data_IF_638248804992
#
_entry.id   IF_638248804992
#
_cell.length_a   1.000
_cell.length_b   1.000
_cell.length_c   1.000
_cell.angle_alpha   90.00
_cell.angle_beta   90.00
_cell.angle_gamma   90.00
#
_symmetry.space_group_name_H-M   'P 1'
#
loop_
_entity.id
_entity.type
_entity.pdbx_description
1 polymer ?
#
# COMPACT_ATOMS: atom_id res chain seq x y z
N UNK A 1 -63.47 -8.31 -43.51
CA UNK A 1 -64.50 -8.70 -42.42
C UNK A 1 -64.32 -10.15 -41.43
N UNK A 2 -64.28 -9.86 -40.16
CA UNK A 2 -64.44 -10.88 -39.63
C UNK A 2 -62.66 -10.83 -39.23
N UNK A 3 -61.93 -10.89 -37.78
CA UNK A 3 -61.30 -11.24 -36.70
C UNK A 3 -61.85 -12.21 -36.03
N UNK A 4 -60.98 -13.06 -35.40
CA UNK A 4 -60.85 -13.96 -34.31
C UNK A 4 -59.06 -14.16 -33.93
N UNK A 5 -59.02 -13.50 -32.34
CA UNK A 5 -58.04 -13.70 -31.94
C UNK A 5 -57.92 -15.01 -31.02
N UNK A 6 -56.52 -15.35 -30.34
CA UNK A 6 -56.37 -15.85 -28.98
C UNK A 6 -56.33 -17.69 -29.46
N UNK A 7 -54.92 -18.08 -28.60
CA UNK A 7 -54.58 -18.99 -28.10
C UNK A 7 -53.14 -18.81 -27.99
N UNK A 8 -52.06 -18.73 -27.54
CA UNK A 8 -51.55 -19.32 -25.99
C UNK A 8 -50.51 -20.55 -26.23
N UNK A 9 -49.74 -20.19 -25.39
CA UNK A 9 -49.13 -21.30 -24.99
C UNK A 9 -47.55 -21.29 -25.79
N UNK A 10 -46.36 -20.83 -25.51
CA UNK A 10 -45.13 -21.70 -24.51
C UNK A 10 -43.65 -20.60 -24.46
N UNK A 11 -43.39 -19.70 -23.52
CA UNK A 11 -41.98 -19.41 -23.07
C UNK A 11 -41.04 -20.85 -22.60
N UNK A 12 -40.16 -20.14 -22.65
CA UNK A 12 -38.69 -20.77 -22.48
C UNK A 12 -37.89 -21.30 -23.29
N UNK A 13 -36.24 -20.51 -23.71
CA UNK A 13 -35.29 -20.60 -22.65
C UNK A 13 -34.71 -19.31 -23.33
N UNK A 14 -33.94 -18.73 -22.67
CA UNK A 14 -33.10 -17.93 -22.96
C UNK A 14 -32.03 -18.66 -22.25
N UNK A 15 -31.23 -19.49 -23.03
CA UNK A 15 -30.09 -20.09 -22.28
C UNK A 15 -28.82 -19.37 -22.10
N UNK A 16 -28.70 -18.51 -20.69
CA UNK A 16 -28.02 -17.78 -20.07
C UNK A 16 -26.86 -18.88 -19.73
N UNK A 17 -25.79 -19.28 -20.55
CA UNK A 17 -24.83 -20.14 -20.16
C UNK A 17 -24.05 -19.00 -19.69
N UNK A 18 -24.03 -18.76 -18.30
CA UNK A 18 -23.18 -18.31 -17.45
C UNK A 18 -22.76 -19.17 -16.72
N UNK A 19 -21.43 -19.79 -18.14
CA UNK A 19 -20.54 -20.75 -17.18
C UNK A 19 -20.00 -20.53 -15.95
N UNK A 20 -20.63 -21.13 -14.95
CA UNK A 20 -20.63 -20.66 -13.16
C UNK A 20 -19.20 -21.67 -13.22
N UNK A 21 -17.61 -21.21 -13.63
CA UNK A 21 -16.62 -22.25 -13.39
C UNK A 21 -16.34 -21.99 -12.08
N UNK A 22 -16.59 -23.02 -11.16
CA UNK A 22 -16.14 -23.17 -9.91
C UNK A 22 -15.00 -22.83 -9.70
N UNK A 23 -14.02 -22.35 -8.98
CA UNK A 23 -12.99 -21.97 -8.21
C UNK A 23 -11.89 -23.47 -8.29
N UNK A 24 -10.88 -23.20 -8.64
CA UNK A 24 -10.02 -24.69 -8.63
C UNK A 24 -9.58 -24.43 -7.14
N UNK A 25 -9.04 -25.80 -7.13
CA UNK A 25 -8.44 -25.92 -5.81
C UNK A 25 -7.39 -25.30 -5.83
N UNK A 26 -6.49 -25.00 -6.20
CA UNK A 26 -5.45 -24.27 -6.15
C UNK A 26 -5.90 -22.65 -5.97
N UNK A 27 -7.01 -21.95 -6.60
CA UNK A 27 -7.40 -20.38 -6.28
C UNK A 27 -7.73 -20.58 -4.76
N UNK A 28 -8.68 -21.57 -4.47
CA UNK A 28 -8.65 -21.83 -2.96
C UNK A 28 -8.09 -21.63 -2.23
N UNK A 29 -7.01 -22.41 -2.01
CA UNK A 29 -5.49 -22.41 -1.31
C UNK A 29 -4.88 -21.27 -1.33
N UNK A 30 -4.67 -20.40 -2.76
CA UNK A 30 -4.21 -19.38 -3.01
C UNK A 30 -4.69 -18.08 -2.26
N UNK A 31 -6.11 -18.00 -1.45
CA UNK A 31 -7.09 -16.95 -1.73
C UNK A 31 -6.73 -17.51 0.57
N UNK A 32 -7.01 -18.42 0.96
CA UNK A 32 -6.77 -18.58 1.95
C UNK A 32 -5.93 -18.20 2.62
N UNK A 33 -4.92 -18.57 1.63
CA UNK A 33 -3.30 -18.13 2.27
C UNK A 33 -3.18 -16.71 2.14
N UNK A 34 -3.52 -15.88 1.54
CA UNK A 34 -3.19 -14.11 1.30
C UNK A 34 -4.25 -13.92 2.59
N UNK A 35 -5.68 -14.39 2.50
CA UNK A 35 -5.97 -13.79 3.89
C UNK A 35 -5.30 -13.97 5.24
N UNK A 36 -4.99 -15.44 5.13
CA UNK A 36 -4.13 -15.33 6.59
C UNK A 36 -2.78 -14.72 6.50
N UNK A 37 -2.18 -14.37 5.45
CA UNK A 37 -1.24 -13.45 5.37
C UNK A 37 -1.13 -11.75 6.24
N UNK A 38 -2.55 -11.57 5.15
CA UNK A 38 -2.92 -10.29 5.83
C UNK A 38 -3.69 -10.26 7.29
N UNK A 39 -3.93 -11.15 7.78
CA UNK A 39 -4.27 -11.34 9.34
C UNK A 39 -3.36 -11.20 9.91
N UNK A 40 -2.15 -11.52 10.35
CA UNK A 40 -0.89 -11.69 10.32
C UNK A 40 0.28 -10.60 10.36
N UNK A 41 -0.04 -9.78 9.22
CA UNK A 41 1.03 -8.95 8.82
C UNK A 41 0.61 -7.44 9.64
N UNK A 42 -0.41 -7.29 10.08
CA UNK A 42 -0.87 -5.82 10.62
C UNK A 42 -1.08 -5.70 11.67
N UNK A 43 -0.45 -5.02 12.53
CA UNK A 43 -0.68 -4.78 13.92
C UNK A 43 -1.92 -3.73 14.00
N UNK A 44 -2.52 -2.99 13.05
CA UNK A 44 -3.54 -1.92 13.09
C UNK A 44 -3.75 -2.07 11.91
N UNK A 45 -5.06 -2.10 11.49
CA UNK A 45 -6.09 -1.73 10.12
C UNK A 45 -7.02 -0.97 10.89
N UNK A 46 -6.82 0.57 10.04
CA UNK A 46 -8.28 1.36 9.81
C UNK A 46 -8.36 1.61 8.53
N UNK A 47 -9.55 2.47 8.24
CA UNK A 47 -10.41 2.09 6.80
C UNK A 47 -9.32 2.44 5.54
N UNK A 48 -8.38 3.56 5.91
CA UNK A 48 -7.37 3.27 5.24
C UNK A 48 -5.63 3.57 5.34
N UNK A 49 -5.71 3.16 6.79
CA UNK A 49 -4.16 3.61 7.59
C UNK A 49 -3.92 2.13 7.65
N UNK A 50 -2.46 1.52 7.64
CA UNK A 50 -2.58 0.15 8.20
C UNK A 50 -0.64 0.19 8.64
N UNK A 51 -0.78 -0.77 9.62
CA UNK A 51 0.64 -0.36 9.99
C UNK A 51 1.45 -2.17 10.23
N UNK A 52 2.24 -2.08 9.50
CA UNK A 52 3.09 -3.49 9.52
C UNK A 52 3.95 -3.86 10.82
N UNK A 53 3.22 -5.27 10.96
CA UNK A 53 4.22 -5.60 12.01
C UNK A 53 5.52 -5.46 12.64
N UNK A 54 6.01 -6.33 11.83
CA UNK A 54 7.31 -6.69 11.54
C UNK A 54 8.44 -6.97 10.18
N UNK A 55 9.24 -7.32 10.26
CA UNK A 55 10.42 -7.87 9.35
C UNK A 55 9.26 -8.94 8.66
N UNK A 56 9.01 -9.77 8.69
CA UNK A 56 8.25 -11.00 8.57
C UNK A 56 7.12 -10.60 7.69
N UNK A 57 6.33 -9.41 8.25
CA UNK A 57 4.74 -8.58 7.66
C UNK A 57 5.46 -8.11 6.17
N UNK A 58 6.77 -7.02 6.98
CA UNK A 58 6.95 -6.87 5.42
C UNK A 58 7.70 -7.22 4.33
N UNK A 59 7.75 -8.54 4.32
CA UNK A 59 8.28 -9.61 3.53
C UNK A 59 6.73 -10.04 2.77
N UNK A 60 6.30 -9.90 3.10
CA UNK A 60 4.75 -10.48 3.10
C UNK A 60 4.12 -9.77 1.78
N UNK A 61 4.85 -8.77 1.26
CA UNK A 61 4.54 -7.82 -0.14
C UNK A 61 4.45 -8.76 -0.92
N UNK A 62 5.25 -9.73 -1.01
CA UNK A 62 6.16 -10.77 -2.03
C UNK A 62 4.01 -11.83 -2.75
N UNK A 63 3.46 -12.00 -1.71
CA UNK A 63 2.31 -12.57 -1.74
C UNK A 63 1.00 -11.91 -1.10
N UNK A 64 1.08 -10.12 -1.15
CA UNK A 64 0.06 -9.43 -1.36
C UNK A 64 -0.03 -8.17 -2.26
N UNK A 65 0.41 -8.14 -2.69
CA UNK A 65 1.16 -7.66 -4.21
C UNK A 65 1.57 -8.08 -5.39
N UNK A 66 0.85 -7.91 -6.38
CA UNK A 66 1.31 -8.89 -7.68
C UNK A 66 2.22 -8.22 -8.57
N UNK A 67 2.19 -8.80 -9.69
CA UNK A 67 3.41 -8.14 -10.33
C UNK A 67 2.82 -6.71 -11.19
N UNK A 68 2.00 -6.37 -10.68
CA UNK A 68 1.05 -5.40 -11.82
C UNK A 68 0.80 -4.26 -10.76
N UNK A 69 1.34 -4.63 -9.30
CA UNK A 69 0.95 -3.51 -8.09
C UNK A 69 -0.66 -3.84 -7.55
N UNK A 70 -1.12 -4.72 -8.24
CA UNK A 70 -2.73 -5.11 -7.33
C UNK A 70 -2.44 -5.63 -6.25
N UNK A 71 -3.51 -5.01 -5.36
CA UNK A 71 -3.42 -5.57 -4.00
C UNK A 71 -4.30 -7.24 -4.15
N UNK A 72 -3.89 -7.83 -3.86
CA UNK A 72 -4.34 -9.28 -4.09
C UNK A 72 -5.19 -9.92 -2.63
N UNK A 73 -5.03 -9.23 -1.42
CA UNK A 73 -6.14 -9.37 -0.55
C UNK A 73 -7.61 -8.64 -0.79
N UNK A 74 -8.11 -8.79 0.60
CA UNK A 74 -9.64 -8.56 0.29
C UNK A 74 -9.46 -6.56 0.42
N UNK A 75 -10.26 -6.17 0.33
CA UNK A 75 -10.68 -4.64 0.04
C UNK A 75 -10.75 -4.28 2.11
N UNK A 76 -10.81 -3.59 2.00
CA UNK A 76 -10.05 -2.11 1.55
C UNK A 76 -8.73 -1.99 1.07
N UNK A 77 -7.93 -1.66 0.08
CA UNK A 77 -6.66 -1.58 -0.43
C UNK A 77 -5.92 -0.46 0.60
N UNK A 78 -4.89 -0.76 1.08
CA UNK A 78 -4.24 0.71 2.20
C UNK A 78 -3.70 1.52 1.69
N UNK A 79 -4.43 2.42 1.45
CA UNK A 79 -4.11 3.71 0.84
C UNK A 79 -2.94 4.08 2.25
N UNK A 80 -2.52 4.30 3.21
CA UNK A 80 -1.20 4.99 3.84
C UNK A 80 -0.81 3.12 4.47
N UNK A 81 0.63 2.98 4.05
CA UNK A 81 1.42 1.89 5.68
C UNK A 81 2.44 2.59 6.19
N UNK A 82 2.71 2.26 7.19
CA UNK A 82 4.22 2.18 7.87
C UNK A 82 4.45 1.20 8.89
N UNK A 83 5.70 1.17 8.70
CA UNK A 83 6.66 0.58 9.24
C UNK A 83 7.99 1.03 10.27
N UNK A 84 8.28 0.06 10.81
CA UNK A 84 8.73 0.82 12.24
C UNK A 84 10.44 0.31 12.38
N UNK A 85 10.76 -0.88 12.11
CA UNK A 85 11.53 -1.34 11.80
C UNK A 85 12.58 -1.24 11.51
N UNK A 86 13.78 -1.14 11.98
CA UNK A 86 15.37 -1.23 11.07
C UNK A 86 15.50 -1.46 9.97
N UNK A 87 15.68 -1.36 8.40
CA UNK A 87 16.21 -1.56 6.99
C UNK A 87 17.40 -1.51 6.55
N UNK A 88 17.74 -2.93 5.98
CA UNK A 88 19.29 -2.94 5.78
C UNK A 88 19.29 -3.15 3.99
N UNK A 89 20.46 -2.51 3.55
CA UNK A 89 20.55 -2.70 1.78
C UNK A 89 19.31 -3.76 1.33
N UNK A 90 19.42 -4.74 1.68
CA UNK A 90 18.94 -5.77 1.40
C UNK A 90 17.38 -6.12 0.91
N UNK A 91 16.56 -5.33 1.63
CA UNK A 91 15.38 -4.87 1.93
C UNK A 91 14.54 -3.76 0.99
N UNK A 92 15.72 -3.13 0.75
CA UNK A 92 15.30 -2.24 -0.49
C UNK A 92 14.29 -2.87 -1.70
N UNK A 93 14.51 -3.57 -2.36
CA UNK A 93 13.64 -4.50 -3.17
C UNK A 93 12.09 -4.49 -2.96
N UNK A 94 12.53 -5.32 -1.65
CA UNK A 94 10.73 -5.32 -0.55
C UNK A 94 10.07 -4.00 -0.61
N UNK A 95 10.93 -3.05 -0.50
CA UNK A 95 10.02 -1.68 0.03
C UNK A 95 9.92 -1.12 -1.49
N UNK A 96 10.75 -1.15 -2.66
CA UNK A 96 9.83 -0.57 -4.20
C UNK A 96 8.94 -1.56 -3.97
N UNK A 97 8.59 -2.47 -4.16
CA UNK A 97 7.53 -3.76 -4.47
C UNK A 97 6.34 -2.77 -3.87
N UNK A 98 6.22 -2.62 -2.22
CA UNK A 98 5.15 -2.39 -1.53
C UNK A 98 5.19 -0.59 -1.96
N UNK A 99 6.02 0.19 -2.69
CA UNK A 99 6.29 1.67 -3.00
C UNK A 99 5.10 1.40 -4.89
N UNK A 100 5.00 -0.26 -5.29
CA UNK A 100 4.64 -0.19 -6.20
C UNK A 100 3.05 -0.32 -6.67
N UNK A 101 2.24 -0.65 -4.95
CA UNK A 101 1.18 -0.89 -4.90
C UNK A 101 -0.07 0.27 -5.26
N UNK A 102 -0.71 -0.21 -6.71
CA UNK A 102 -1.53 0.36 -6.96
C UNK A 102 -2.98 1.26 -5.66
N UNK A 103 -2.83 2.68 -5.67
CA UNK A 103 -4.10 2.85 -4.89
C UNK A 103 -3.30 3.84 -3.28
N UNK A 104 -1.96 3.24 -3.50
CA UNK A 104 -1.12 3.80 -1.86
C UNK A 104 -0.70 4.96 -2.19
N UNK A 105 -1.20 6.02 -1.61
CA UNK A 105 -0.78 7.57 -1.45
C UNK A 105 0.47 7.39 -0.60
N UNK A 106 0.80 7.00 0.58
CA UNK A 106 2.70 6.75 1.07
C UNK A 106 2.65 5.70 1.32
N UNK A 107 3.80 4.86 1.66
CA UNK A 107 4.23 4.60 2.42
C UNK A 107 5.65 5.11 3.55
N UNK A 108 5.35 5.07 4.84
CA UNK A 108 6.34 5.49 5.47
C UNK A 108 7.12 5.02 6.77
N UNK A 109 8.31 5.16 6.70
CA UNK A 109 9.12 4.71 7.50
C UNK A 109 9.63 5.65 8.97
N UNK A 110 9.33 4.58 9.87
CA UNK A 110 9.48 5.78 11.17
C UNK A 110 10.45 4.86 11.67
N UNK A 111 11.21 5.52 12.88
CA UNK A 111 12.30 4.84 13.15
C UNK A 111 12.03 4.71 15.01
N UNK A 112 12.41 3.43 15.59
CA UNK A 112 12.30 3.17 17.05
C UNK A 112 13.01 3.89 17.51
N UNK A 113 14.71 4.09 17.11
CA UNK A 113 15.80 4.44 17.42
C UNK A 113 16.32 5.58 16.90
N UNK A 114 17.35 5.69 17.06
CA UNK A 114 17.79 7.30 16.67
C UNK A 114 18.49 6.67 15.06
N UNK A 115 17.40 7.70 14.28
CA UNK A 115 17.94 7.78 12.98
C UNK A 115 18.47 6.32 11.92
N UNK A 116 18.40 4.90 12.19
CA UNK A 116 18.79 4.37 11.95
C UNK A 116 18.71 3.73 10.18
N UNK A 117 17.27 4.58 9.64
CA UNK A 117 17.53 4.17 8.60
C UNK A 117 17.47 5.55 7.52
N UNK A 118 17.98 6.48 8.02
CA UNK A 118 17.89 7.62 7.50
C UNK A 118 18.84 7.29 6.17
N UNK A 119 19.82 7.09 6.08
CA UNK A 119 21.01 6.79 5.59
C UNK A 119 20.43 6.35 4.22
N UNK A 120 19.35 4.53 4.11
CA UNK A 120 19.25 4.29 3.09
C UNK A 120 17.56 4.72 2.23
N UNK A 121 17.06 5.48 3.39
CA UNK A 121 16.22 5.77 2.39
C UNK A 121 16.53 6.99 1.44
N UNK A 122 17.97 7.98 2.13
CA UNK A 122 18.23 8.84 1.01
C UNK A 122 18.66 8.94 -0.06
N UNK A 123 19.46 6.95 0.08
CA UNK A 123 19.92 6.31 -0.94
C UNK A 123 18.64 6.03 -2.20
N UNK A 124 17.70 5.52 -1.68
CA UNK A 124 16.50 5.05 -2.22
C UNK A 124 16.07 5.94 -2.93
N UNK A 125 15.93 7.36 -2.57
CA UNK A 125 15.26 8.29 -3.07
C UNK A 125 16.15 8.76 -4.21
N UNK A 126 17.21 9.36 -3.97
CA UNK A 126 18.27 9.68 -5.37
C UNK A 126 17.90 8.20 -6.26
N UNK A 127 18.13 7.48 -6.27
CA UNK A 127 17.46 5.97 -7.15
C UNK A 127 16.44 6.62 -7.70
N UNK A 128 15.03 6.46 -6.96
CA UNK A 128 14.03 6.95 -7.16
C UNK A 128 13.72 7.86 -8.21
N UNK A 129 14.04 8.80 -7.71
CA UNK A 129 14.06 10.13 -8.64
C UNK A 129 15.23 10.30 -9.57
N UNK A 130 15.58 9.28 -10.32
CA UNK A 130 16.56 9.27 -11.75
C UNK A 130 15.81 8.15 -12.27
N UNK A 131 15.03 7.27 -11.94
CA UNK A 131 14.15 6.30 -12.57
C UNK A 131 12.61 6.86 -13.07
N UNK A 132 12.27 7.68 -11.77
CA UNK A 132 11.22 8.63 -12.90
C UNK A 132 11.28 9.47 -13.77
N UNK A 133 12.40 10.04 -13.95
CA UNK A 133 12.70 10.62 -14.75
C UNK A 133 13.00 9.91 -16.27
N UNK A 134 13.10 8.58 -16.28
CA UNK A 134 13.13 7.40 -17.37
C UNK A 134 11.99 7.02 -17.55
N UNK A 135 11.34 6.11 -16.50
CA UNK A 135 9.72 5.63 -16.84
C UNK A 135 8.53 6.01 -16.11
N UNK A 136 8.48 7.22 -16.19
CA UNK A 136 6.81 8.32 -16.16
C UNK A 136 6.49 7.70 -14.72
N UNK A 137 6.94 6.55 -13.76
CA UNK A 137 6.26 6.40 -12.64
C UNK A 137 6.33 7.57 -11.25
N UNK A 138 5.14 7.16 -11.18
CA UNK A 138 5.25 8.46 -9.53
C UNK A 138 5.46 7.65 -8.22
N UNK A 139 6.41 6.78 -7.76
CA UNK A 139 6.65 5.71 -6.93
C UNK A 139 7.82 6.69 -5.59
N UNK A 140 8.19 7.71 -5.87
CA UNK A 140 8.98 8.41 -4.91
C UNK A 140 8.16 9.53 -4.37
N UNK A 141 7.15 9.90 -5.09
CA UNK A 141 6.04 10.55 -4.01
C UNK A 141 5.26 9.98 -3.02
N UNK A 142 5.35 8.50 -3.12
CA UNK A 142 4.62 7.42 -2.12
C UNK A 142 5.62 7.61 -1.12
N UNK A 143 7.12 7.58 -0.87
CA UNK A 143 7.73 7.19 -0.19
C UNK A 143 7.99 8.58 1.25
N UNK A 144 7.74 8.33 2.53
CA UNK A 144 8.00 9.21 3.50
C UNK A 144 9.34 8.73 4.42
N UNK A 145 9.81 9.49 5.41
CA UNK A 145 10.10 9.30 6.44
C UNK A 145 10.03 10.09 8.02
N UNK A 146 9.53 9.40 8.79
CA UNK A 146 8.81 10.07 10.12
C UNK A 146 10.31 9.98 11.37
N UNK A 147 10.81 11.03 10.61
CA UNK A 147 11.82 11.84 11.84
C UNK A 147 11.20 13.11 12.76
N UNK A 148 10.23 12.62 13.58
CA UNK A 148 9.47 13.67 14.00
C UNK A 148 10.33 15.26 14.45
N UNK A 149 11.56 14.74 15.21
CA UNK A 149 12.41 15.81 15.47
C UNK A 149 13.47 16.71 14.89
N UNK A 150 13.77 15.63 13.62
CA UNK A 150 14.78 16.68 12.76
C UNK A 150 14.13 16.97 11.70
N UNK A 151 12.47 16.59 11.81
CA UNK A 151 11.43 17.47 10.66
C UNK A 151 10.86 18.35 11.25
N UNK A 152 10.62 18.76 12.56
CA UNK A 152 10.33 19.92 13.77
C UNK A 152 11.17 20.81 13.55
N UNK A 153 12.59 20.30 13.62
CA UNK A 153 13.94 21.22 13.67
C UNK A 153 14.54 22.17 12.42
N UNK A 154 13.73 21.41 11.04
CA UNK A 154 13.72 21.60 9.69
C UNK A 154 12.79 22.45 9.61
N UNK A 155 11.70 22.50 9.93
CA UNK A 155 10.43 23.00 9.72
C UNK A 155 10.38 24.80 10.75
N UNK A 156 10.95 24.29 11.55
CA UNK A 156 11.28 25.61 12.45
C UNK A 156 12.72 26.58 12.04
N UNK A 157 13.45 26.06 11.04
CA UNK A 157 14.61 26.79 10.76
C UNK A 157 14.40 27.31 8.96
N UNK A 158 13.58 26.93 8.29
CA UNK A 158 12.99 27.46 6.99
C UNK A 158 14.12 28.50 6.30
N UNK A 159 14.64 27.79 5.55
CA UNK A 159 15.41 28.80 4.56
C UNK A 159 15.83 27.54 3.40
N UNK A 160 16.37 26.44 3.49
CA UNK A 160 16.12 25.03 2.79
C UNK A 160 16.01 24.16 2.69
N UNK A 161 15.20 23.00 2.90
CA UNK A 161 15.14 21.84 2.66
C UNK A 161 16.26 21.50 1.65
N UNK A 162 16.84 20.05 1.80
CA UNK A 162 17.55 19.59 1.44
C UNK A 162 16.69 18.16 0.42
N UNK A 163 15.90 17.99 1.00
CA UNK A 163 14.25 17.46 0.22
C UNK A 163 13.11 18.11 -0.46
N UNK A 164 13.13 17.12 -2.02
CA UNK A 164 12.25 18.21 -2.76
C UNK A 164 10.92 18.58 -2.04
N UNK A 165 10.33 19.41 -2.73
CA UNK A 165 9.03 19.76 -2.56
C UNK A 165 7.70 18.92 -2.35
N UNK A 166 8.25 17.65 -3.25
CA UNK A 166 7.16 16.69 -3.20
C UNK A 166 7.37 15.63 -1.92
N UNK A 167 8.84 15.60 -1.38
CA UNK A 167 8.71 15.01 0.22
C UNK A 167 8.14 15.36 0.90
N UNK A 168 8.21 17.21 1.00
CA UNK A 168 7.63 18.27 2.13
C UNK A 168 5.91 17.53 2.26
N UNK A 169 5.50 18.04 1.13
CA UNK A 169 3.58 17.46 1.02
C UNK A 169 3.45 16.08 1.31
N UNK A 170 3.98 14.53 0.62
CA UNK A 170 3.82 13.29 1.39
C UNK A 170 4.29 13.20 2.61
N UNK A 171 5.16 13.51 3.11
CA UNK A 171 5.62 13.96 4.86
C UNK A 171 4.84 14.70 5.62
N UNK A 172 4.10 16.05 5.01
CA UNK A 172 2.99 16.77 5.69
C UNK A 172 1.60 15.85 5.44
N UNK A 173 1.20 15.18 4.44
CA UNK A 173 -0.19 14.49 4.28
C UNK A 173 0.38 13.18 5.37
N UNK A 174 0.96 12.62 4.85
CA UNK A 174 1.16 11.59 6.01
C UNK A 174 0.70 12.09 7.78
N UNK A 175 1.56 13.16 8.17
CA UNK A 175 1.35 13.73 9.17
C UNK A 175 0.12 14.25 10.13
N UNK A 176 -0.46 14.87 9.09
CA UNK A 176 -1.72 15.54 9.08
C UNK A 176 -2.33 14.02 9.58
N UNK A 177 -2.63 13.11 8.78
CA UNK A 177 -3.54 11.67 9.38
C UNK A 177 -2.99 10.61 10.47
N UNK A 178 -1.72 11.32 10.30
CA UNK A 178 -0.72 10.33 11.44
C UNK A 178 -0.98 11.22 12.76
N UNK A 179 -1.70 12.27 13.04
CA UNK A 179 -1.73 13.35 14.18
C UNK A 179 -2.88 12.54 15.26
N UNK A 180 -3.56 11.40 14.84
CA UNK A 180 -4.22 11.19 15.32
C UNK A 180 -3.45 9.38 16.26
N UNK A 181 -2.37 8.96 15.77
CA UNK A 181 -1.88 8.19 16.38
C UNK A 181 -0.71 8.47 17.58
N UNK A 182 -1.43 9.05 18.04
CA UNK A 182 0.08 10.04 18.95
C UNK A 182 0.20 9.07 20.59
N UNK A 183 -0.61 7.68 20.44
CA UNK A 183 -0.21 6.75 21.60
C UNK A 183 1.01 5.46 21.03
N UNK A 184 2.48 6.14 20.71
CA UNK A 184 3.19 5.48 21.14
C UNK A 184 3.37 6.32 22.34
N UNK A 185 3.42 5.03 23.37
CA UNK A 185 3.69 5.49 24.37
C UNK A 185 5.00 5.80 25.05
N UNK A 186 4.89 7.34 25.72
CA UNK A 186 6.22 7.91 26.10
C UNK A 186 6.88 7.08 27.31
N UNK A 187 7.26 6.10 27.51
CA UNK A 187 8.45 5.71 28.55
C UNK A 187 9.47 4.80 28.25
#
# INVERSE_FOLDING_TARGET
MKKIFLGLVCSFLISNNVFATSPSVEDVEEKSQIQRLEAISFDKKDADFWVLKDKEAFKAVDFLVDKNGDWRGESPIPHYLKFVEELQPEDVPTLQKWLSLNGLECFAIADQKEQPNISLVIDLYEELKEQEKKEEQENLSKLAWLNYKGMLYELEQRETSFLSDAWVETNRAFQMKNSHYREIGSH
#
